data_IF_190121657882
#
_entry.id   IF_190121657882
#
_cell.length_a   1.000
_cell.length_b   1.000
_cell.length_c   1.000
_cell.angle_alpha   90.00
_cell.angle_beta   90.00
_cell.angle_gamma   90.00
#
_symmetry.space_group_name_H-M   'P 1'
#
loop_
_entity.id
_entity.type
_entity.pdbx_description
1 polymer ?
#
# COMPACT_ATOMS: atom_id res chain seq x y z
N UNK A 1 15.73 23.55 -2.03
CA UNK A 1 14.38 22.42 -2.05
C UNK A 1 14.76 20.80 -2.00
N UNK A 2 14.88 20.07 -1.12
CA UNK A 2 14.93 18.73 -0.51
C UNK A 2 13.30 17.99 -0.85
N UNK A 3 13.28 17.68 -2.44
CA UNK A 3 11.96 17.08 -2.72
C UNK A 3 12.43 16.13 -4.28
N UNK A 4 13.82 15.75 -3.74
CA UNK A 4 14.54 14.95 -4.80
C UNK A 4 15.30 13.69 -4.04
N UNK A 5 14.10 12.76 -3.32
CA UNK A 5 15.04 11.54 -3.39
C UNK A 5 15.07 10.46 -4.45
N UNK A 6 16.94 10.32 -3.83
CA UNK A 6 17.89 9.15 -4.57
C UNK A 6 17.42 7.97 -4.95
N UNK A 7 15.89 7.60 -4.38
CA UNK A 7 15.42 6.08 -4.11
C UNK A 7 13.90 6.25 -5.31
N UNK A 8 13.86 5.32 -6.59
CA UNK A 8 12.53 4.96 -7.19
C UNK A 8 11.56 4.90 -6.79
N UNK A 9 10.39 5.22 -7.38
CA UNK A 9 8.95 4.88 -6.76
C UNK A 9 9.13 3.35 -6.78
N UNK A 10 9.80 2.60 -7.44
CA UNK A 10 9.78 0.87 -7.52
C UNK A 10 10.15 0.03 -6.41
N UNK A 11 11.41 1.10 -6.27
CA UNK A 11 12.54 0.68 -5.51
C UNK A 11 12.05 0.80 -3.54
N UNK A 12 11.18 2.24 -3.64
CA UNK A 12 10.42 2.08 -1.99
C UNK A 12 9.37 1.27 -2.23
N UNK A 13 8.38 1.12 -3.00
CA UNK A 13 7.21 0.23 -2.96
C UNK A 13 7.81 -1.23 -2.58
N UNK A 14 9.18 -1.91 -3.66
CA UNK A 14 9.73 -3.03 -3.19
C UNK A 14 10.05 -2.91 -1.89
N UNK A 15 10.81 -2.08 -1.21
CA UNK A 15 11.71 -2.14 0.19
C UNK A 15 10.20 -2.04 1.49
N UNK A 16 8.86 -1.72 0.95
CA UNK A 16 8.19 -1.64 1.70
C UNK A 16 7.58 -3.25 1.92
N UNK A 17 7.09 -3.44 0.64
CA UNK A 17 6.46 -4.87 0.66
C UNK A 17 7.73 -6.12 0.78
N UNK A 18 9.01 -5.78 0.99
CA UNK A 18 9.56 -6.79 1.56
C UNK A 18 9.93 -6.75 3.09
N UNK A 19 9.95 -5.44 3.74
CA UNK A 19 9.52 -5.48 4.83
C UNK A 19 8.27 -5.29 5.73
N UNK A 20 7.28 -6.03 4.74
CA UNK A 20 5.99 -5.76 5.22
C UNK A 20 5.31 -4.65 5.81
N UNK A 21 5.16 -3.49 5.06
CA UNK A 21 5.00 -1.90 5.32
C UNK A 21 3.59 -2.17 4.72
N UNK A 22 2.86 -1.74 5.40
CA UNK A 22 0.87 -0.97 5.05
C UNK A 22 1.86 0.27 5.03
N UNK A 23 0.77 0.63 3.92
CA UNK A 23 1.29 2.58 3.62
C UNK A 23 -0.46 2.93 3.12
N UNK A 24 -0.66 4.16 4.30
CA UNK A 24 -2.07 4.71 4.07
C UNK A 24 -1.39 6.18 3.52
N UNK A 25 -2.45 6.65 2.36
CA UNK A 25 -1.99 7.85 2.19
C UNK A 25 -3.00 8.89 2.12
N UNK A 26 -2.97 10.00 2.65
CA UNK A 26 -4.30 11.01 2.60
C UNK A 26 -3.26 11.91 1.36
N UNK A 27 -4.25 12.81 0.62
CA UNK A 27 -3.77 13.89 -0.53
C UNK A 27 -3.83 14.75 -0.03
N UNK A 28 -2.73 15.92 0.30
CA UNK A 28 -3.23 16.93 0.60
C UNK A 28 -3.05 18.03 -0.41
N UNK A 29 -3.92 17.56 -1.03
CA UNK A 29 -3.76 18.68 -2.25
C UNK A 29 -4.72 20.04 -2.58
N UNK A 30 -4.28 20.70 -3.02
CA UNK A 30 -5.73 22.05 -2.81
C UNK A 30 -6.09 22.20 -4.05
N UNK A 31 -7.53 22.63 -3.61
CA UNK A 31 -8.88 22.56 -4.46
C UNK A 31 -8.28 23.75 -5.78
N UNK A 32 -7.27 24.73 -4.75
CA UNK A 32 -7.03 26.01 -5.92
C UNK A 32 -5.94 25.96 -7.63
N UNK A 33 -5.22 23.47 -6.90
CA UNK A 33 -4.64 23.97 -8.54
C UNK A 33 -5.50 22.17 -9.03
N UNK A 34 -6.76 22.20 -8.63
CA UNK A 34 -7.54 20.67 -9.02
C UNK A 34 -7.35 20.91 -10.52
N UNK A 35 -6.88 19.53 -11.02
CA UNK A 35 -6.77 19.05 -12.52
C UNK A 35 -5.23 19.16 -13.32
N UNK A 36 -4.23 19.58 -12.16
CA UNK A 36 -2.43 19.55 -12.74
C UNK A 36 -2.30 18.28 -12.87
N UNK A 37 -1.80 18.20 -13.92
CA UNK A 37 -0.70 17.08 -14.46
C UNK A 37 -0.20 16.82 -13.39
N UNK A 38 0.39 17.38 -12.55
CA UNK A 38 1.66 17.35 -11.25
C UNK A 38 0.46 16.95 -10.21
N UNK A 39 -0.85 17.00 -9.91
CA UNK A 39 -1.62 16.66 -9.05
C UNK A 39 -1.82 15.11 -9.05
N UNK A 40 -2.50 14.88 -10.82
CA UNK A 40 -2.63 13.74 -10.59
C UNK A 40 -1.43 12.53 -10.80
N UNK A 41 -0.65 13.07 -11.29
CA UNK A 41 0.62 12.13 -11.14
C UNK A 41 0.88 11.79 -9.61
N UNK A 42 0.77 12.47 -8.98
CA UNK A 42 1.33 12.98 -7.24
C UNK A 42 -0.06 11.42 -7.03
N UNK A 43 -1.23 12.04 -6.84
CA UNK A 43 -2.90 11.05 -6.89
C UNK A 43 -2.22 9.62 -7.05
N UNK A 44 -1.83 9.58 -8.36
CA UNK A 44 -1.53 8.28 -9.06
C UNK A 44 -0.65 7.25 -8.22
N UNK A 45 0.75 8.16 -7.83
CA UNK A 45 1.37 7.75 -6.70
C UNK A 45 1.20 6.87 -5.42
N UNK A 46 0.12 7.89 -5.02
CA UNK A 46 -0.08 7.76 -3.78
C UNK A 46 -1.06 6.48 -3.72
N UNK A 47 -1.86 6.39 -4.66
CA UNK A 47 -2.84 4.86 -5.31
C UNK A 47 -1.59 3.62 -4.93
N UNK A 48 -0.66 4.04 -6.23
CA UNK A 48 -0.39 3.14 -6.23
C UNK A 48 0.40 2.41 -5.04
N UNK A 49 1.06 3.29 -4.23
CA UNK A 49 1.63 2.59 -2.70
C UNK A 49 0.71 2.07 -2.04
N UNK A 50 -0.74 2.53 -1.60
CA UNK A 50 -1.65 2.06 -0.79
C UNK A 50 -2.19 1.04 -1.11
N UNK A 51 -2.33 0.66 -2.57
CA UNK A 51 -3.32 -0.67 -2.97
C UNK A 51 -2.10 -1.59 -3.12
N UNK A 52 -0.54 -1.50 -3.34
CA UNK A 52 0.07 -2.08 -3.90
C UNK A 52 0.45 -3.32 -2.65
N UNK A 53 0.63 -2.13 -1.17
CA UNK A 53 0.97 -2.52 0.24
C UNK A 53 -0.12 -3.15 0.77
N UNK A 54 -1.51 -2.89 0.45
CA UNK A 54 -2.48 -3.12 1.09
C UNK A 54 -3.18 -2.34 2.07
N UNK A 55 -2.74 -0.67 1.98
CA UNK A 55 -3.71 0.38 2.35
C UNK A 55 -4.96 1.17 1.73
N UNK A 56 -4.87 1.90 2.04
CA UNK A 56 -5.82 2.57 1.06
C UNK A 56 -5.39 4.01 1.28
N UNK A 57 -5.76 4.59 -0.05
CA UNK A 57 -5.57 6.42 -0.56
C UNK A 57 -6.72 6.99 -0.03
N UNK A 58 -6.56 8.67 0.13
CA UNK A 58 -8.08 8.84 0.36
C UNK A 58 -7.68 10.33 -0.54
N UNK A 59 -8.34 10.95 -0.73
CA UNK A 59 -8.13 12.33 -1.96
C UNK A 59 -9.61 13.09 -1.27
N UNK A 60 -9.54 13.59 0.06
CA UNK A 60 -10.35 15.18 0.50
C UNK A 60 -10.03 16.43 -0.07
N UNK A 61 -11.38 16.37 -0.80
CA UNK A 61 -11.93 18.10 -1.36
C UNK A 61 -11.54 18.82 -0.51
N UNK A 62 -11.94 18.79 0.91
CA UNK A 62 -12.57 19.64 1.95
C UNK A 62 -11.22 19.50 3.41
N UNK A 63 -11.27 20.46 3.84
CA UNK A 63 -10.51 19.86 5.24
C UNK A 63 -11.01 18.89 6.34
N UNK A 64 -12.46 19.33 6.32
CA UNK A 64 -13.34 18.88 7.39
C UNK A 64 -13.55 17.40 6.74
N UNK A 65 -13.29 16.77 5.38
CA UNK A 65 -13.10 15.47 4.64
C UNK A 65 -11.54 14.89 5.19
N UNK A 66 -10.91 15.34 5.71
CA UNK A 66 -9.48 14.69 6.31
C UNK A 66 -9.79 14.69 7.66
N UNK A 67 -10.20 14.66 8.67
CA UNK A 67 -10.36 14.11 10.20
C UNK A 67 -11.10 12.44 9.52
N UNK A 68 -12.63 12.95 9.06
CA UNK A 68 -12.87 11.58 8.48
C UNK A 68 -12.32 10.67 7.99
N UNK A 69 -11.19 11.09 7.16
CA UNK A 69 -10.03 10.08 6.66
C UNK A 69 -9.31 9.19 7.79
N UNK A 70 -9.22 10.07 8.69
CA UNK A 70 -8.71 10.05 9.92
C UNK A 70 -9.16 8.46 10.48
N UNK A 71 -10.46 9.00 10.49
CA UNK A 71 -11.43 8.00 11.56
C UNK A 71 -11.57 6.60 10.74
N UNK A 72 -11.37 6.96 9.14
CA UNK A 72 -11.90 5.51 8.49
C UNK A 72 -10.10 4.80 8.85
N UNK A 73 -9.63 5.35 8.58
CA UNK A 73 -8.36 4.52 9.22
C UNK A 73 -8.13 3.90 10.17
N UNK A 74 -8.39 4.66 10.76
CA UNK A 74 -8.67 4.11 12.92
C UNK A 74 -9.47 2.98 13.02
N UNK A 75 -10.78 3.14 12.04
CA UNK A 75 -11.58 1.82 12.16
C UNK A 75 -11.05 0.75 11.53
N UNK A 76 -9.86 0.75 10.30
CA UNK A 76 -9.67 -0.05 9.21
C UNK A 76 -8.70 -0.91 10.15
N UNK A 77 -7.46 -0.20 11.23
CA UNK A 77 -6.62 -0.57 11.85
C UNK A 77 -7.11 -1.50 12.91
N UNK A 78 -8.17 -1.56 13.49
CA UNK A 78 -9.11 -2.25 14.72
C UNK A 78 -9.82 -3.56 14.25
N UNK A 79 -10.00 -3.36 13.04
CA UNK A 79 -10.53 -4.63 11.95
C UNK A 79 -9.59 -5.41 10.98
N UNK A 80 -8.67 -5.42 11.97
CA UNK A 80 -7.35 -6.02 10.71
C UNK A 80 -7.59 -7.84 11.03
N UNK A 81 -7.76 -8.07 10.31
CA UNK A 81 -8.07 -10.42 10.03
C UNK A 81 -6.08 -10.32 9.75
N UNK A 82 -5.56 -11.50 10.03
CA UNK A 82 -4.61 -12.01 9.44
C UNK A 82 -4.87 -13.80 9.20
N UNK A 83 -4.55 -13.76 7.65
CA UNK A 83 -5.31 -15.00 7.13
C UNK A 83 -3.61 -15.47 6.62
N UNK A 84 -3.38 -16.76 7.00
CA UNK A 84 -1.91 -17.60 6.95
C UNK A 84 -2.50 -18.80 5.74
N UNK A 85 -1.50 -18.70 5.13
CA UNK A 85 -1.81 -20.28 3.97
C UNK A 85 -0.04 -20.70 3.31
N UNK A 86 -0.13 -21.90 3.45
CA UNK A 86 1.19 -22.38 2.89
C UNK A 86 1.25 -22.18 1.44
N UNK A 87 2.35 -21.76 0.78
CA UNK A 87 2.13 -21.91 -0.61
C UNK A 87 2.38 -23.22 -1.40
N UNK A 88 1.99 -23.29 -2.54
CA UNK A 88 2.39 -24.84 -2.90
C UNK A 88 3.74 -24.83 -3.22
N UNK A 89 4.91 -23.76 -3.95
CA UNK A 89 5.98 -23.74 -4.34
C UNK A 89 6.58 -23.23 -3.07
N UNK A 90 7.70 -24.16 -2.62
CA UNK A 90 8.56 -23.76 -1.30
C UNK A 90 9.79 -22.99 -1.57
N UNK A 91 10.50 -22.46 -3.36
CA UNK A 91 11.65 -22.05 -3.31
C UNK A 91 11.81 -20.63 -2.74
N UNK A 92 13.14 -20.41 -2.05
CA UNK A 92 13.76 -19.25 -1.22
C UNK A 92 14.44 -18.27 -2.52
N UNK A 93 13.77 -17.95 -3.15
CA UNK A 93 14.47 -17.24 -4.70
C UNK A 93 14.59 -16.15 -4.61
N UNK A 94 13.85 -15.01 -3.91
CA UNK A 94 13.91 -14.03 -4.17
C UNK A 94 12.22 -13.41 -4.40
N UNK A 95 11.90 -14.12 -5.58
CA UNK A 95 10.84 -14.18 -6.52
C UNK A 95 9.73 -13.23 -5.55
N UNK A 96 9.15 -12.32 -6.21
CA UNK A 96 7.83 -12.01 -6.04
C UNK A 96 6.50 -12.23 -6.68
N UNK A 97 5.95 -13.13 -5.32
CA UNK A 97 4.97 -13.41 -5.27
C UNK A 97 3.56 -12.92 -5.09
N UNK A 98 2.56 -12.69 -6.20
CA UNK A 98 1.27 -12.33 -6.22
C UNK A 98 0.05 -13.14 -5.41
N UNK A 99 -0.84 -12.79 -4.83
CA UNK A 99 -1.85 -12.88 -4.20
C UNK A 99 -2.91 -12.35 -4.57
N UNK A 100 -4.16 -13.23 -4.72
CA UNK A 100 -5.64 -13.10 -4.54
C UNK A 100 -6.50 -13.50 -4.03
N UNK A 101 -7.33 -12.54 -3.36
CA UNK A 101 -8.00 -13.25 -2.24
C UNK A 101 -9.51 -13.26 -3.31
N UNK A 102 -10.35 -14.36 -3.49
CA UNK A 102 -11.43 -14.11 -3.75
C UNK A 102 -12.61 -14.60 -2.68
N UNK A 103 -13.58 -13.71 -2.58
CA UNK A 103 -14.32 -13.87 -1.52
C UNK A 103 -15.70 -14.67 -1.94
N UNK A 104 -16.44 -15.39 -1.22
CA UNK A 104 -17.47 -16.28 -1.67
C UNK A 104 -18.65 -15.32 -1.35
N UNK A 105 -18.86 -14.12 -0.68
CA UNK A 105 -19.81 -12.97 -0.26
C UNK A 105 -19.18 -11.95 -1.39
N UNK A 106 -19.73 -11.49 -2.34
CA UNK A 106 -19.26 -10.48 -2.92
C UNK A 106 -19.29 -9.07 -2.31
N UNK A 107 -20.59 -8.70 -1.60
CA UNK A 107 -20.78 -7.75 -0.95
C UNK A 107 -19.37 -6.76 -0.23
N UNK A 108 -18.40 -7.99 0.19
CA UNK A 108 -17.56 -7.27 0.68
C UNK A 108 -16.43 -7.13 -0.23
N UNK A 109 -15.51 -6.17 0.30
CA UNK A 109 -13.96 -6.09 -0.93
C UNK A 109 -12.92 -6.53 0.28
N UNK A 110 -12.05 -7.37 -0.30
CA UNK A 110 -10.65 -7.45 0.50
C UNK A 110 -10.03 -6.77 0.13
N UNK A 111 -9.28 -6.38 1.21
CA UNK A 111 -7.94 -5.46 1.08
C UNK A 111 -6.90 -5.74 1.95
N UNK A 112 -5.81 -6.28 0.91
CA UNK A 112 -4.21 -7.13 1.41
C UNK A 112 -3.75 -6.44 0.32
N UNK A 113 -2.31 -7.24 0.96
CA UNK A 113 -1.00 -6.55 0.29
C UNK A 113 -1.33 -7.49 -1.41
N UNK A 114 -0.92 -6.76 -2.28
CA UNK A 114 -0.71 -7.84 -3.76
C UNK A 114 0.05 -8.81 -3.91
N UNK A 115 1.27 -8.85 -2.98
CA UNK A 115 1.61 -10.01 -2.96
C UNK A 115 3.05 -9.85 -2.20
N UNK A 116 3.93 -10.71 -2.03
CA UNK A 116 5.00 -10.38 -0.98
C UNK A 116 6.77 -11.29 -2.19
N UNK A 117 7.89 -11.34 -1.60
CA UNK A 117 8.44 -11.39 -1.85
C UNK A 117 9.34 -12.29 -0.95
N UNK A 118 10.26 -13.57 -1.77
CA UNK A 118 10.31 -14.65 -1.00
C UNK A 118 11.83 -14.47 -0.16
N UNK A 119 11.71 -14.67 0.96
CA UNK A 119 13.36 -14.80 1.20
C UNK A 119 14.40 -15.35 0.65
N UNK A 120 15.50 -14.65 0.55
CA UNK A 120 16.77 -15.22 -0.65
C UNK A 120 17.64 -16.40 0.37
N UNK A 121 17.64 -17.64 0.50
CA UNK A 121 18.35 -18.18 0.89
C UNK A 121 19.54 -17.65 1.40
N UNK A 122 19.88 -17.35 2.93
CA UNK A 122 21.12 -16.99 2.93
C UNK A 122 20.64 -15.39 3.49
N UNK A 123 19.65 -14.17 3.16
CA UNK A 123 19.13 -13.10 3.95
C UNK A 123 18.78 -13.66 5.46
N UNK A 124 19.86 -13.09 6.34
CA UNK A 124 19.71 -14.04 8.06
C UNK A 124 19.06 -11.96 8.34
N UNK A 125 17.69 -12.74 9.19
CA UNK A 125 16.80 -11.71 10.10
C UNK A 125 17.76 -11.27 10.85
N UNK A 126 18.23 -9.95 11.05
CA UNK A 126 18.41 -9.26 12.46
C UNK A 126 17.11 -8.94 12.63
N UNK A 127 17.00 -8.99 13.53
CA UNK A 127 15.94 -8.19 14.44
C UNK A 127 16.33 -6.74 14.95
#
# INVERSE_FOLDING_TARGET
DDNSSRVSLTETLEAAQRNDVTIYAISTNSTAYFGSKEQERGDKTLKKFSEETGGKAFFPLKLQDLAGSFLDIHDELRSQYQIGYRPSNARMDGTFRRIRIDLADKRFKPRARTGYYMPKAGATSQK
#
